data_IF_991892313533
#
_entry.id   IF_991892313533
#
_cell.length_a   1.000
_cell.length_b   1.000
_cell.length_c   1.000
_cell.angle_alpha   90.00
_cell.angle_beta   90.00
_cell.angle_gamma   90.00
#
_symmetry.space_group_name_H-M   'P 1'
#
loop_
_entity.id
_entity.type
_entity.pdbx_description
1 polymer ?
#
# COMPACT_ATOMS: atom_id res chain seq x y z
N UNK A 1 -5.34 -21.30 22.90
CA UNK A 1 -4.04 -20.73 23.09
C UNK A 1 -3.80 -20.84 21.87
N UNK A 2 -3.63 -22.48 21.27
CA UNK A 2 -3.59 -22.78 19.94
C UNK A 2 -4.66 -21.97 19.27
N UNK A 3 -6.25 -22.51 19.62
CA UNK A 3 -7.29 -21.78 19.01
C UNK A 3 -7.12 -19.92 18.20
N UNK A 4 -6.59 -19.48 19.61
CA UNK A 4 -6.85 -18.28 19.49
C UNK A 4 -5.26 -17.51 18.11
N UNK A 5 -4.42 -18.05 18.52
CA UNK A 5 -3.50 -18.17 17.28
C UNK A 5 -3.89 -18.48 16.12
N UNK A 6 -4.65 -19.44 15.91
CA UNK A 6 -5.36 -20.02 14.45
C UNK A 6 -6.56 -18.65 13.99
N UNK A 7 -7.18 -17.76 14.69
CA UNK A 7 -8.37 -17.32 14.45
C UNK A 7 -7.22 -15.79 13.99
N UNK A 8 -6.57 -15.49 15.29
CA UNK A 8 -5.53 -14.44 14.67
C UNK A 8 -4.66 -14.56 13.21
N UNK A 9 -4.04 -15.62 12.78
CA UNK A 9 -3.45 -15.37 11.84
C UNK A 9 -4.48 -15.89 10.28
N UNK A 10 -5.77 -16.16 10.67
CA UNK A 10 -6.97 -16.40 9.59
C UNK A 10 -7.46 -14.39 9.50
N UNK A 11 -7.57 -14.25 10.59
CA UNK A 11 -7.67 -12.73 10.35
C UNK A 11 -7.01 -12.05 9.99
N UNK A 12 -5.57 -12.15 10.38
CA UNK A 12 -4.56 -11.24 9.25
C UNK A 12 -4.58 -12.03 7.47
N UNK A 13 -4.36 -13.43 7.23
CA UNK A 13 -5.16 -13.50 5.73
C UNK A 13 -5.92 -12.59 5.18
N UNK A 14 -7.22 -12.43 6.20
CA UNK A 14 -8.16 -11.50 5.43
C UNK A 14 -7.71 -9.89 5.00
N UNK A 15 -7.18 -9.57 5.69
CA UNK A 15 -6.90 -8.27 5.55
C UNK A 15 -5.20 -7.89 4.77
N UNK A 16 -5.38 -8.60 3.73
CA UNK A 16 -4.35 -8.62 2.84
C UNK A 16 -4.45 -7.50 2.24
N UNK A 17 -3.31 -6.24 2.18
CA UNK A 17 -3.33 -5.14 1.66
C UNK A 17 -2.89 -5.31 -0.06
N UNK A 18 -3.08 -4.22 -1.31
CA UNK A 18 -2.99 -4.55 -2.50
C UNK A 18 -1.31 -4.22 -2.13
N UNK A 19 -0.28 -5.35 -2.85
CA UNK A 19 1.38 -4.93 -3.02
C UNK A 19 1.80 -5.45 -4.20
N UNK A 20 2.58 -4.21 -4.73
CA UNK A 20 3.12 -4.25 -6.21
C UNK A 20 4.67 -3.97 -6.21
N UNK A 21 5.25 -4.91 -6.94
CA UNK A 21 6.75 -4.66 -6.93
C UNK A 21 6.96 -3.32 -8.28
N UNK A 22 8.09 -2.64 -8.06
CA UNK A 22 8.54 -1.60 -8.81
C UNK A 22 10.03 -1.61 -8.95
N UNK A 23 10.06 -0.90 -9.69
CA UNK A 23 11.86 -0.76 -10.01
C UNK A 23 12.47 -0.16 -9.30
N UNK A 24 12.04 0.75 -8.08
CA UNK A 24 12.33 1.60 -6.91
C UNK A 24 12.17 0.50 -5.68
N UNK A 25 11.32 -0.26 -5.63
CA UNK A 25 10.96 -1.35 -4.34
C UNK A 25 9.41 -1.23 -4.16
N UNK A 26 9.27 -1.89 -3.38
CA UNK A 26 7.52 -3.05 -3.21
C UNK A 26 6.80 -1.48 -3.13
N UNK A 27 5.58 -1.32 -3.14
CA UNK A 27 4.57 -0.67 -3.01
C UNK A 27 3.54 -1.36 -1.93
N UNK A 28 2.93 -0.90 -0.94
CA UNK A 28 2.07 -1.37 -0.18
C UNK A 28 0.80 -0.03 -0.56
N UNK A 29 -0.44 -0.79 -1.03
CA UNK A 29 -1.41 0.16 -1.20
C UNK A 29 -2.64 -0.14 -0.23
N UNK A 30 -4.15 0.23 -0.72
CA UNK A 30 -5.38 0.35 -0.05
C UNK A 30 -6.58 -0.32 -1.12
N UNK A 31 -7.51 -1.27 -0.87
CA UNK A 31 -9.08 -1.50 -1.64
C UNK A 31 -9.44 -0.17 -1.60
N UNK A 32 -9.79 0.85 -2.30
CA UNK A 32 -10.71 1.83 -2.14
C UNK A 32 -12.06 1.58 -3.04
N UNK A 33 -13.14 2.21 -2.75
CA UNK A 33 -14.09 2.27 -3.68
C UNK A 33 -14.74 3.31 -4.67
N UNK A 34 -14.90 3.45 -5.64
CA UNK A 34 -15.33 4.35 -7.03
C UNK A 34 -16.72 4.55 -5.78
N UNK A 35 -17.43 6.08 -6.41
CA UNK A 35 -18.33 6.50 -5.98
C UNK A 35 -19.32 5.83 -6.55
N UNK A 36 -19.13 4.80 -7.84
CA UNK A 36 -20.72 3.96 -8.13
C UNK A 36 -20.31 2.32 -7.73
N UNK A 37 -19.24 2.33 -6.79
CA UNK A 37 -19.11 0.95 -6.18
C UNK A 37 -18.31 -0.05 -6.37
N UNK A 38 -17.85 0.36 -7.50
CA UNK A 38 -16.38 -0.41 -8.44
C UNK A 38 -15.10 -0.29 -7.44
N UNK A 39 -14.58 -1.82 -6.82
CA UNK A 39 -13.08 -1.45 -6.14
C UNK A 39 -12.03 -1.32 -7.10
N UNK A 40 -11.02 -0.45 -6.43
CA UNK A 40 -9.67 -0.21 -7.24
C UNK A 40 -8.83 -0.32 -6.04
N UNK A 41 -7.39 -1.08 -6.00
CA UNK A 41 -6.32 -0.66 -6.05
C UNK A 41 -5.87 0.92 -5.97
N UNK A 42 -5.77 1.48 -4.81
CA UNK A 42 -5.09 2.51 -4.61
C UNK A 42 -4.12 3.04 -3.86
N UNK A 43 -2.59 3.49 -4.37
CA UNK A 43 -1.53 3.95 -3.81
C UNK A 43 -1.06 5.41 -4.18
N UNK A 44 -1.24 6.07 -2.95
CA UNK A 44 -0.85 7.35 -2.92
C UNK A 44 0.65 7.37 -2.49
N UNK A 45 0.98 9.02 -2.54
CA UNK A 45 2.30 9.37 -2.16
C UNK A 45 3.76 8.73 -2.70
N UNK A 46 3.82 8.14 -3.71
CA UNK A 46 4.79 7.39 -5.01
C UNK A 46 5.64 8.56 -4.94
N UNK A 47 6.82 8.30 -4.34
CA UNK A 47 7.78 9.30 -4.96
C UNK A 47 8.12 9.22 -6.56
N UNK A 48 8.37 10.15 -7.52
CA UNK A 48 8.70 9.43 -8.58
C UNK A 48 10.35 10.30 -8.97
N UNK A 49 11.00 11.20 -8.15
CA UNK A 49 11.71 11.89 -7.70
C UNK A 49 12.21 12.41 -6.42
N UNK A 50 13.87 12.64 -6.24
CA UNK A 50 14.24 13.25 -5.38
C UNK A 50 13.38 14.39 -4.50
N UNK A 51 13.06 14.51 -3.18
CA UNK A 51 12.55 15.66 -3.09
C UNK A 51 13.49 16.91 -3.24
N UNK A 52 13.03 18.10 -3.92
CA UNK A 52 13.81 19.40 -4.70
C UNK A 52 14.03 20.06 -3.13
N UNK A 53 14.81 19.80 -2.09
CA UNK A 53 14.95 20.35 -1.24
C UNK A 53 17.01 20.47 -0.95
N UNK A 54 16.89 21.94 -0.03
CA UNK A 54 18.55 22.42 0.00
C UNK A 54 19.02 22.50 -2.09
N UNK A 55 20.18 22.02 -1.98
CA UNK A 55 20.29 22.86 -3.76
C UNK A 55 20.42 22.23 -4.47
N UNK A 56 19.04 21.33 -4.32
CA UNK A 56 18.18 20.34 -5.41
C UNK A 56 16.85 21.91 -5.64
N UNK A 57 16.89 22.99 -4.51
CA UNK A 57 15.64 23.65 -5.07
C UNK A 57 15.78 24.25 -6.30
N UNK A 58 14.98 24.51 -7.31
CA UNK A 58 15.22 24.81 -8.52
C UNK A 58 16.23 24.44 -9.62
N UNK A 59 16.10 23.26 -9.22
CA UNK A 59 17.08 22.16 -10.29
C UNK A 59 15.99 21.46 -11.05
#
# INVERSE_FOLDING_TARGET
VATSFLIICLAICVFALPSVDIKNGTLEGIFERTRKGREFSSFRGIPYALPPVGELRFQ
#
